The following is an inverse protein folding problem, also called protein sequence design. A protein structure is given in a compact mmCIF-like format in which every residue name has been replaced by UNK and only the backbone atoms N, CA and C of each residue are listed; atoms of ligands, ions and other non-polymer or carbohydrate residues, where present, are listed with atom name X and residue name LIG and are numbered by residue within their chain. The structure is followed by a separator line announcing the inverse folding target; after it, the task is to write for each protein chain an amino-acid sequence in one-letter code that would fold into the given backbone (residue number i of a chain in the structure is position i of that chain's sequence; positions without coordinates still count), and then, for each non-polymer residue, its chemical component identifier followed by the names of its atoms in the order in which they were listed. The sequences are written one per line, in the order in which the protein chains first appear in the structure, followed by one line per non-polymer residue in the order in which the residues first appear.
data_IF_166530713603
#
_entry.id   IF_166530713603
#
_cell.length_a   1.000
_cell.length_b   1.000
_cell.length_c   1.000
_cell.angle_alpha   90.00
_cell.angle_beta   90.00
_cell.angle_gamma   90.00
#
_symmetry.space_group_name_H-M   'P 1'
#
loop_
_entity.id
_entity.type
_entity.pdbx_description
1 polymer ?
#
# COMPACT_ATOMS: atom_id res chain seq x y z
N UNK A 1 7.94 -9.82 -11.36
CA UNK A 1 7.94 -9.71 -9.50
C UNK A 1 9.33 -9.66 -9.41
N UNK A 2 8.73 -8.35 -8.29
CA UNK A 2 9.91 -7.22 -7.57
C UNK A 2 10.45 -8.25 -6.64
N UNK A 3 10.99 -9.18 -6.12
CA UNK A 3 11.15 -9.52 -5.06
C UNK A 3 12.09 -8.76 -4.22
N UNK A 4 11.57 -8.25 -2.89
CA UNK A 4 11.88 -7.58 -1.42
C UNK A 4 12.05 -8.43 -0.60
N UNK A 5 13.35 -8.08 -0.11
CA UNK A 5 12.91 -8.81 2.09
C UNK A 5 11.78 -8.32 2.71
N UNK A 6 11.52 -7.26 2.45
CA UNK A 6 10.24 -7.00 3.02
C UNK A 6 8.84 -6.58 1.72
N UNK A 7 8.49 -7.71 1.50
CA UNK A 7 7.52 -7.37 0.41
C UNK A 7 6.27 -6.54 0.94
N UNK A 8 5.97 -5.35 0.56
CA UNK A 8 4.72 -4.43 0.32
C UNK A 8 3.71 -4.95 -0.34
N UNK A 9 2.65 -5.13 -0.12
CA UNK A 9 0.88 -4.92 -0.98
C UNK A 9 0.70 -3.38 -0.91
N UNK A 10 0.74 -3.05 -2.32
CA UNK A 10 -0.19 -1.71 -2.31
C UNK A 10 -1.76 -2.17 -2.56
N UNK A 11 -2.26 -1.13 -1.66
CA UNK A 11 -3.51 -0.85 -1.63
C UNK A 11 -4.07 0.61 -2.22
N UNK A 12 -4.64 0.50 -2.89
CA UNK A 12 -5.27 1.74 -3.67
C UNK A 12 -6.42 1.70 -4.70
N UNK A 13 -7.49 2.44 -4.74
CA UNK A 13 -8.59 2.77 -5.56
C UNK A 13 -8.40 3.04 -6.49
N UNK A 14 -9.09 1.97 -7.65
CA UNK A 14 -9.14 1.60 -9.05
C UNK A 14 -10.26 2.40 -9.86
N UNK A 15 -10.28 2.53 -11.00
CA UNK A 15 -11.56 2.76 -11.86
C UNK A 15 -12.54 1.54 -11.85
N UNK A 16 -12.56 0.64 -11.55
CA UNK A 16 -13.00 -0.65 -11.62
C UNK A 16 -14.13 -0.97 -10.09
N UNK A 17 -13.16 -0.43 -9.09
CA UNK A 17 -14.17 -0.67 -8.00
C UNK A 17 -14.61 0.98 -6.95
N UNK A 18 -15.62 0.78 -6.71
CA UNK A 18 -15.78 1.60 -5.60
C UNK A 18 -15.05 2.24 -4.76
N UNK A 19 -14.58 3.34 -4.13
CA UNK A 19 -13.48 2.92 -2.66
C UNK A 19 -13.40 2.53 -1.84
N UNK A 20 -14.87 2.05 -1.49
CA UNK A 20 -15.59 1.21 -0.30
C UNK A 20 -15.28 -0.06 -0.48
N UNK A 21 -15.33 -0.68 -2.08
CA UNK A 21 -15.88 -2.04 -2.59
C UNK A 21 -14.04 -2.39 -2.72
N UNK A 22 -13.48 -1.09 -2.59
CA UNK A 22 -11.93 -1.33 -2.84
C UNK A 22 -11.31 -1.63 -1.04
N UNK A 23 -11.54 -1.35 -0.21
CA UNK A 23 -11.64 -1.60 1.42
C UNK A 23 -11.71 -2.36 1.47
N UNK A 24 -12.76 -3.29 1.50
CA UNK A 24 -13.25 -4.26 1.91
C UNK A 24 -12.26 -5.21 1.21
N UNK A 25 -12.20 -5.54 -0.14
CA UNK A 25 -11.38 -6.48 -0.67
C UNK A 25 -10.09 -6.54 -0.06
N UNK A 26 -9.47 -5.67 0.03
CA UNK A 26 -8.03 -5.73 1.17
C UNK A 26 -7.88 -6.03 2.45
N UNK A 27 -9.07 -5.33 3.18
CA UNK A 27 -9.84 -6.31 4.46
C UNK A 27 -9.76 -7.36 4.56
N UNK A 28 -10.54 -7.96 3.43
CA UNK A 28 -11.14 -9.81 3.31
C UNK A 28 -9.23 -10.28 2.65
N UNK A 29 -8.76 -9.40 2.20
CA UNK A 29 -7.10 -10.11 1.66
C UNK A 29 -6.18 -10.14 2.79
N UNK A 30 -6.40 -9.79 3.63
CA UNK A 30 -6.00 -9.36 4.91
C UNK A 30 -5.88 -10.44 5.83
N UNK A 31 -7.36 -10.43 6.05
CA UNK A 31 -7.69 -11.95 6.68
C UNK A 31 -6.88 -13.06 5.85
N UNK A 32 -7.20 -13.12 4.22
CA UNK A 32 -6.87 -14.21 4.05
C UNK A 32 -5.62 -14.60 4.29
N UNK A 33 -4.56 -13.54 3.88
CA UNK A 33 -3.22 -14.20 3.91
C UNK A 33 -2.68 -14.66 5.34
N UNK A 34 -3.14 -13.43 6.80
CA UNK A 34 -2.56 -14.59 8.09
C UNK A 34 -3.28 -15.79 8.23
N UNK A 35 -4.73 -16.20 7.66
CA UNK A 35 -4.88 -17.67 7.38
C UNK A 35 -4.14 -18.53 6.62
N UNK A 36 -4.07 -18.17 5.14
CA UNK A 36 -3.22 -19.07 4.55
C UNK A 36 -1.70 -18.98 5.36
N UNK A 37 -0.78 -18.08 5.60
CA UNK A 37 0.29 -17.66 6.42
C UNK A 37 0.46 -19.33 7.32
N UNK A 38 -0.78 -18.96 8.66
CA UNK A 38 -0.56 -19.92 9.47
C UNK A 38 -0.82 -21.96 9.12
N UNK A 39 -2.23 -21.67 8.08
CA UNK A 39 -2.66 -22.37 7.94
C UNK A 39 -1.47 -23.76 6.57
N UNK A 40 -0.89 -22.82 6.23
CA UNK A 40 0.26 -23.93 5.25
C UNK A 40 1.76 -23.35 5.46
N UNK A 41 1.83 -22.78 6.89
CA UNK A 41 3.40 -22.25 7.13
C UNK A 41 4.44 -21.84 6.24
N UNK A 42 3.49 -20.91 5.86
CA UNK A 42 4.36 -19.99 4.30
C UNK A 42 5.29 -18.81 5.42
N UNK A 43 5.67 -19.09 6.28
CA UNK A 43 6.39 -18.07 7.42
C UNK A 43 5.45 -17.46 8.22
N UNK A 44 6.13 -16.44 8.88
CA UNK A 44 5.18 -15.67 9.85
C UNK A 44 3.70 -14.84 9.56
N UNK A 45 2.54 -15.18 10.09
CA UNK A 45 1.56 -14.35 10.11
C UNK A 45 1.73 -12.71 10.25
N UNK A 46 3.07 -12.15 10.73
CA UNK A 46 3.55 -10.83 10.51
C UNK A 46 4.47 -10.64 9.98
N UNK A 47 5.01 -11.64 8.75
CA UNK A 47 6.03 -11.67 7.61
C UNK A 47 5.61 -10.78 6.19
N UNK A 48 4.45 -9.87 6.17
CA UNK A 48 3.94 -9.20 5.47
C UNK A 48 3.16 -7.74 5.85
N UNK A 49 3.16 -6.82 4.72
CA UNK A 49 2.79 -5.62 5.12
C UNK A 49 1.82 -5.18 4.07
N UNK A 50 0.71 -4.30 4.12
CA UNK A 50 -0.39 -3.71 3.52
C UNK A 50 0.52 -2.59 3.88
N UNK A 51 0.85 -1.49 2.13
CA UNK A 51 1.28 -0.06 1.80
C UNK A 51 0.08 0.43 1.40
N UNK A 52 -0.11 1.59 1.74
CA UNK A 52 -1.44 2.44 0.56
C UNK A 52 -0.83 3.09 -0.24
N UNK A 53 -1.63 3.36 -1.42
CA UNK A 53 -1.02 4.15 -2.79
C UNK A 53 -2.18 5.30 -2.87
N UNK A 54 -1.54 6.56 -2.80
CA UNK A 54 -2.51 7.74 -3.25
C UNK A 54 -1.89 8.95 -4.44
N UNK A 55 -3.26 8.92 -4.82
CA UNK A 55 -2.51 10.08 -5.99
C UNK A 55 -3.54 10.97 -6.14
N UNK A 56 -3.63 11.18 -5.69
CA UNK A 56 -4.57 12.59 -6.05
C UNK A 56 -3.93 14.34 -5.44
N UNK A 57 -4.74 15.45 -5.88
CA UNK A 57 -4.23 16.30 -4.99
C UNK A 57 -4.82 16.54 -3.74
N UNK A 58 -4.47 17.62 -2.78
CA UNK A 58 -4.78 17.49 -1.65
C UNK A 58 -6.60 17.72 -1.00
N UNK A 59 -6.49 18.30 -1.77
CA UNK A 59 -8.19 18.36 -2.05
C UNK A 59 -9.04 17.14 -2.00
N UNK A 60 -8.64 16.14 -2.90
CA UNK A 60 -9.12 15.21 -3.75
C UNK A 60 -8.54 14.08 -2.29
N UNK A 61 -7.31 14.30 -1.65
CA UNK A 61 -7.35 13.00 -0.62
C UNK A 61 -7.93 13.73 0.65
N UNK A 62 -8.32 14.90 1.30
CA UNK A 62 -8.95 15.47 2.37
C UNK A 62 -10.61 14.88 1.68
N UNK A 63 -11.04 14.51 0.33
CA UNK A 63 -12.61 14.25 0.59
C UNK A 63 -13.04 13.06 0.98
N UNK A 64 -13.81 13.27 1.92
CA UNK A 64 -14.13 11.76 3.03
C UNK A 64 -14.50 10.84 2.89
N UNK A 65 -14.56 10.28 1.41
CA UNK A 65 -14.88 8.77 0.95
C UNK A 65 -13.28 8.60 0.78
N UNK A 66 -12.49 9.28 1.07
CA UNK A 66 -10.46 8.74 0.61
C UNK A 66 -10.16 9.06 2.18
N UNK A 67 -10.67 9.99 2.82
CA UNK A 67 -10.09 9.59 4.48
C UNK A 67 -10.85 9.05 4.70
N UNK A 68 -12.09 8.65 4.68
CA UNK A 68 -12.52 7.14 5.37
C UNK A 68 -11.97 5.60 4.75
N UNK A 69 -11.48 5.92 3.63
CA UNK A 69 -10.57 5.04 3.35
C UNK A 69 -9.52 4.56 3.96
N UNK A 70 -8.67 5.93 4.09
CA UNK A 70 -6.85 5.93 4.95
C UNK A 70 -7.38 5.53 6.31
N UNK A 71 -8.84 5.96 7.05
CA UNK A 71 -8.64 5.74 8.43
C UNK A 71 -9.10 4.03 8.42
N UNK A 72 -9.81 3.75 7.48
CA UNK A 72 -10.34 2.07 7.75
C UNK A 72 -9.21 0.97 7.47
N UNK A 73 -7.73 2.08 6.94
CA UNK A 73 -7.13 0.89 6.21
C UNK A 73 -5.56 1.48 7.54
N UNK A 74 -5.74 1.89 8.15
CA UNK A 74 -4.80 2.15 9.02
C UNK A 74 -5.62 1.44 10.72
N UNK A 75 -6.82 1.72 10.56
CA UNK A 75 -7.89 0.33 11.94
C UNK A 75 -8.79 0.38 11.14
N UNK A 76 -9.45 -0.90 10.53
CA UNK A 76 -10.30 -1.94 10.09
C UNK A 76 -11.21 -2.28 11.26
N UNK A 77 -10.48 -2.22 12.83
CA UNK A 77 -11.49 -3.02 13.69
C UNK A 77 -12.86 -3.03 14.01
N UNK A 78 -13.21 -1.49 13.48
CA UNK A 78 -14.24 -0.84 13.63
C UNK A 78 -15.25 -1.49 12.53
N UNK A 79 -14.49 -1.51 11.38
CA UNK A 79 -15.07 -1.88 10.12
C UNK A 79 -16.18 -2.93 9.94
N UNK A 80 -17.67 -2.61 9.22
CA UNK A 80 -18.35 -4.20 9.45
C UNK A 80 -17.69 -5.35 8.39
N UNK A 81 -16.88 -4.74 7.68
CA UNK A 81 -16.73 -6.31 7.10
C UNK A 81 -15.84 -6.81 7.90
N UNK A 82 -14.71 -6.16 8.90
CA UNK A 82 -13.50 -6.95 9.03
C UNK A 82 -13.99 -7.80 10.70
N UNK A 83 -15.58 -7.06 10.97
CA UNK A 83 -16.11 -7.74 11.88
C UNK A 83 -16.70 -9.14 11.44
N UNK A 84 -17.28 -9.03 10.59
CA UNK A 84 -18.23 -10.06 9.75
C UNK A 84 -17.13 -11.11 8.94
N UNK A 85 -15.94 -11.34 8.44
CA UNK A 85 -14.69 -12.13 8.06
C UNK A 85 -14.06 -12.62 9.41
N UNK A 86 -13.98 -11.88 10.95
CA UNK A 86 -13.72 -12.25 11.54
C UNK A 86 -14.59 -13.49 12.13
N UNK A 87 -15.83 -12.83 12.25
CA UNK A 87 -17.04 -13.77 12.91
C UNK A 87 -17.33 -15.35 11.91
N UNK A 88 -17.10 -14.70 10.63
CA UNK A 88 -16.99 -16.36 9.61
C UNK A 88 -15.36 -17.09 10.13
N UNK A 89 -14.96 -16.43 10.41
CA UNK A 89 -13.75 -17.51 10.19
C UNK A 89 -13.62 -18.09 11.81
N UNK A 90 -14.19 -17.39 12.85
CA UNK A 90 -14.49 -18.11 14.08
C UNK A 90 -15.16 -18.92 14.39
N UNK A 91 -16.48 -19.18 12.82
CA UNK A 91 -17.59 -20.02 13.20
C UNK A 91 -16.96 -21.35 12.40
N UNK A 92 -16.02 -21.03 11.21
CA UNK A 92 -15.47 -21.89 10.49
C UNK A 92 -14.33 -22.86 10.65
N UNK A 93 -13.72 -22.59 11.86
CA UNK A 93 -12.28 -22.50 12.63
C UNK A 93 -12.24 -24.25 12.52
N UNK A 94 -13.08 -24.77 12.58
CA UNK A 94 -13.23 -26.29 12.39
C UNK A 94 -12.82 -27.08 10.56
N UNK A 95 -12.77 -26.13 9.60
CA UNK A 95 -11.77 -26.36 8.33
C UNK A 95 -10.82 -25.91 8.25
N UNK A 96 -10.17 -25.97 9.41
CA UNK A 96 -8.50 -25.77 9.12
C UNK A 96 -8.05 -26.79 9.96
N UNK A 97 -6.83 -27.30 9.61
CA UNK A 97 -5.46 -28.15 10.13
C UNK A 97 -4.98 -27.77 11.19
N UNK A 98 -4.11 -25.96 10.67
CA UNK A 98 -3.19 -25.43 11.53
C UNK A 98 -3.82 -24.11 12.16
N UNK A 99 -5.40 -23.12 11.53
CA UNK A 99 -5.82 -22.25 12.25
C UNK A 99 -6.15 -22.83 13.75
N UNK A 100 -5.60 -21.70 14.64
CA UNK A 100 -6.75 -21.87 16.01
C UNK A 100 -7.76 -20.36 15.75
N UNK A 101 -8.41 -20.65 17.00
CA UNK A 101 -9.45 -19.62 17.19
C UNK A 101 -8.64 -18.66 17.91
N UNK A 102 -7.34 -18.49 18.73
CA UNK A 102 -6.45 -17.50 18.51
C UNK A 102 -5.93 -17.17 17.97
N UNK A 103 -5.05 -17.63 16.77
CA UNK A 103 -5.01 -17.59 15.51
C UNK A 103 -5.65 -16.18 14.64
N UNK A 104 -6.63 -16.56 14.85
CA UNK A 104 -7.93 -15.89 14.25
C UNK A 104 -8.34 -14.58 15.37
N UNK A 105 -8.43 -14.64 16.05
CA UNK A 105 -8.89 -13.08 17.28
C UNK A 105 -7.14 -12.29 17.07
N UNK A 106 -6.19 -12.77 17.29
CA UNK A 106 -4.65 -12.11 16.82
C UNK A 106 -4.70 -11.13 15.69
N UNK A 107 -4.78 -11.98 14.49
CA UNK A 107 -5.18 -10.81 13.60
C UNK A 107 -5.37 -9.83 13.68
N UNK A 108 -4.26 -8.92 13.57
CA UNK A 108 -4.90 -7.09 13.58
C UNK A 108 -5.43 -6.92 13.17
N UNK A 109 -5.98 -5.67 13.47
CA UNK A 109 -7.20 -4.31 12.42
C UNK A 109 -5.96 -3.36 12.04
N UNK A 110 -5.15 -2.97 12.09
CA UNK A 110 -4.32 -2.27 11.54
C UNK A 110 -3.24 -2.94 10.45
N UNK A 111 -3.95 -3.03 9.22
CA UNK A 111 -3.47 -2.91 7.70
C UNK A 111 -2.82 -2.42 7.69
N UNK A 112 -2.81 -0.91 7.40
CA UNK A 112 -1.66 -0.52 6.64
C UNK A 112 -1.06 0.46 7.60
N UNK A 113 0.54 1.07 8.09
CA UNK A 113 1.08 1.93 8.59
C UNK A 113 1.74 3.07 7.70
N UNK A 114 1.47 2.59 6.23
CA UNK A 114 2.29 3.15 5.21
C UNK A 114 1.45 3.89 4.27
N UNK A 115 2.11 4.99 3.74
CA UNK A 115 1.39 5.44 2.05
C UNK A 115 2.28 5.69 1.12
N UNK A 116 2.42 5.40 0.24
CA UNK A 116 3.14 6.29 -0.88
C UNK A 116 2.64 7.10 -1.81
N UNK A 117 2.71 8.35 -1.36
CA UNK A 117 2.18 9.50 -2.12
C UNK A 117 2.57 9.41 -3.79
N UNK A 118 2.06 8.87 -5.09
CA UNK A 118 1.74 8.82 -6.22
C UNK A 118 1.42 9.70 -7.06
N UNK A 119 2.50 10.58 -7.29
CA UNK A 119 1.74 12.25 -7.75
C UNK A 119 2.24 11.95 -9.65
N UNK A 120 1.02 12.09 -10.23
CA UNK A 120 1.18 12.51 -11.84
C UNK A 120 1.73 13.67 -12.00
N UNK A 121 2.40 13.39 -13.50
CA UNK A 121 3.38 14.33 -14.11
C UNK A 121 2.98 15.78 -13.88
N UNK A 122 3.41 16.91 -13.34
CA UNK A 122 3.19 17.93 -13.29
C UNK A 122 2.91 18.56 -11.90
N UNK A 123 2.63 17.77 -10.40
CA UNK A 123 2.21 17.99 -9.77
C UNK A 123 3.42 19.11 -8.95
N UNK A 124 2.88 20.18 -8.65
CA UNK A 124 4.39 21.44 -8.37
C UNK A 124 4.78 21.19 -6.66
N UNK A 125 6.08 21.59 -6.91
CA UNK A 125 6.54 20.47 -5.61
C UNK A 125 5.58 21.14 -4.21
N UNK A 126 5.19 22.10 -4.19
CA UNK A 126 4.97 22.95 -3.13
C UNK A 126 3.13 21.65 -2.53
N UNK A 127 2.49 21.31 -3.63
CA UNK A 127 1.32 20.45 -3.52
C UNK A 127 1.97 19.54 -2.63
N UNK A 128 3.18 19.01 -3.58
CA UNK A 128 3.55 17.93 -2.66
C UNK A 128 4.08 17.55 -1.41
N UNK A 129 4.66 18.40 -0.91
CA UNK A 129 4.90 19.23 0.48
C UNK A 129 3.60 19.14 1.41
N UNK A 130 2.99 19.87 0.94
CA UNK A 130 1.66 19.97 1.58
C UNK A 130 0.74 18.61 1.62
N UNK A 131 0.62 17.66 0.77
CA UNK A 131 0.34 16.19 0.99
C UNK A 131 0.92 15.55 1.90
N UNK A 132 2.59 15.38 1.88
CA UNK A 132 2.98 15.18 2.83
C UNK A 132 2.79 15.61 4.02
N UNK A 133 2.93 17.05 4.01
CA UNK A 133 3.16 17.54 5.75
C UNK A 133 1.21 16.91 6.32
N UNK A 134 0.37 17.05 5.48
CA UNK A 134 -0.60 16.47 5.87
C UNK A 134 -1.14 15.02 6.23
N UNK A 135 -0.23 14.19 5.18
CA UNK A 135 -0.45 12.78 5.81
C UNK A 135 0.51 12.38 7.04
N UNK A 136 2.00 13.11 7.39
CA UNK A 136 2.40 13.00 8.34
C UNK A 136 2.03 14.02 9.60
N UNK A 137 1.16 14.79 9.53
CA UNK A 137 1.10 15.83 10.89
C UNK A 137 -0.74 15.25 11.25
N UNK A 138 -1.29 15.43 10.59
CA UNK A 138 -2.73 15.37 10.70
C UNK A 138 -3.29 13.66 10.54
N UNK A 139 -2.85 13.05 9.93
CA UNK A 139 -3.00 11.65 9.70
C UNK A 139 -2.01 10.62 9.97
N UNK A 140 -0.85 11.10 10.43
CA UNK A 140 -0.14 10.26 11.30
C UNK A 140 0.29 9.01 10.51
N UNK A 141 0.62 8.92 9.60
CA UNK A 141 0.75 7.57 8.55
C UNK A 141 2.38 8.01 8.14
N UNK A 142 3.09 6.87 7.94
CA UNK A 142 4.34 7.05 7.45
C UNK A 142 4.19 7.07 6.01
N UNK A 143 5.01 8.21 5.55
CA UNK A 143 5.00 8.66 3.73
C UNK A 143 5.93 8.44 3.16
N UNK A 144 5.74 7.83 2.12
CA UNK A 144 6.68 8.22 0.75
C UNK A 144 6.51 8.45 -0.32
N UNK A 145 7.04 9.09 -1.10
CA UNK A 145 7.04 10.11 -1.52
C UNK A 145 7.80 8.94 -3.25
N UNK A 146 6.87 8.75 -4.24
CA UNK A 146 7.50 7.65 -5.45
C UNK A 146 8.04 9.30 -6.07
N UNK A 147 9.76 9.04 -6.62
CA UNK A 147 9.85 9.87 -7.46
C UNK A 147 10.42 9.58 -9.11
N UNK A 148 10.21 10.85 -9.81
CA UNK A 148 10.90 10.01 -10.61
C UNK A 148 12.06 9.47 -11.22
N UNK A 149 12.56 8.49 -12.03
CA UNK A 149 13.85 7.89 -12.53
C UNK A 149 14.72 9.40 -13.17
N UNK A 150 14.24 10.20 -13.02
CA UNK A 150 15.07 11.04 -13.86
C UNK A 150 15.77 12.54 -12.47
N UNK A 151 15.24 12.10 -11.27
CA UNK A 151 15.29 12.55 -10.02
C UNK A 151 17.10 12.48 -10.20
N UNK A 152 17.56 11.53 -10.03
CA UNK A 152 19.16 11.47 -9.84
C UNK A 152 19.93 11.98 -11.04
N UNK A 153 19.48 12.49 -12.07
CA UNK A 153 19.99 13.17 -13.47
C UNK A 153 20.57 12.50 -14.62
N UNK A 154 20.38 12.72 -15.59
CA UNK A 154 21.17 12.29 -16.69
C UNK A 154 22.07 11.21 -16.76
N UNK A 155 23.32 12.15 -16.12
CA UNK A 155 24.79 11.55 -15.71
C UNK A 155 24.62 10.14 -15.12
N UNK A 156 24.17 10.14 -13.56
CA UNK A 156 23.73 8.81 -13.10
C UNK A 156 22.69 7.68 -13.94
N UNK A 157 21.85 8.11 -14.40
CA UNK A 157 20.86 7.10 -15.19
C UNK A 157 22.05 6.69 -16.35
N UNK A 158 22.44 7.45 -17.32
CA UNK A 158 22.96 7.13 -18.21
C UNK A 158 24.39 5.68 -17.78
N UNK A 159 24.84 6.31 -16.72
CA UNK A 159 25.99 5.62 -16.37
C UNK A 159 25.28 3.82 -15.44
N UNK A 160 24.14 3.97 -15.18
CA UNK A 160 23.84 2.92 -14.20
C UNK A 160 22.71 2.05 -15.32
N UNK A 161 22.63 2.63 -16.82
CA UNK A 161 21.77 1.46 -17.58
C UNK A 161 22.98 1.22 -18.26
N UNK A 162 24.18 1.80 -18.73
CA UNK A 162 25.50 1.57 -19.39
C UNK A 162 26.05 0.01 -18.64
N UNK A 163 26.02 0.02 -17.06
CA UNK A 163 26.86 -0.85 -16.06
C UNK A 163 25.58 -2.03 -16.40
N UNK A 164 24.42 -1.97 -16.51
CA UNK A 164 23.38 -3.08 -16.62
C UNK A 164 23.00 -3.69 -18.05
N UNK A 165 24.42 -3.36 -18.86
CA UNK A 165 24.05 -3.45 -19.95
C UNK A 165 23.17 -3.09 -20.85
N UNK A 166 22.47 -1.71 -20.92
CA UNK A 166 21.16 -1.59 -21.70
C UNK A 166 22.11 -0.08 -22.70
N UNK A 167 23.69 -0.11 -22.95
CA UNK A 167 24.10 0.50 -23.85
C UNK A 167 23.03 1.27 -24.94
N UNK A 168 22.33 0.24 -25.38
CA UNK A 168 21.58 0.39 -27.24
C UNK A 168 20.73 1.23 -26.68
N UNK A 169 20.37 1.30 -25.50
CA UNK A 169 19.13 2.47 -24.98
C UNK A 169 19.46 3.87 -25.33
N UNK A 170 18.80 4.39 -26.41
CA UNK A 170 18.81 6.06 -26.85
C UNK A 170 17.82 6.59 -25.83
N UNK A 171 18.59 7.66 -25.23
CA UNK A 171 17.53 8.98 -24.14
C UNK A 171 18.44 9.70 -24.02
N UNK A 172 18.44 10.96 -24.25
CA UNK A 172 18.46 12.04 -23.76
C UNK A 172 18.65 13.29 -22.51
N UNK A 173 19.66 14.40 -22.10
CA UNK A 173 19.47 15.13 -21.15
C UNK A 173 18.03 16.24 -21.09
N UNK A 174 17.65 15.83 -22.14
CA UNK A 174 16.32 16.66 -22.54
C UNK A 174 15.25 16.33 -21.67
N UNK A 175 15.10 14.63 -21.21
CA UNK A 175 14.10 14.04 -20.55
C UNK A 175 14.69 14.49 -19.36
N UNK A 176 15.72 14.87 -18.64
CA UNK A 176 15.92 14.88 -17.24
C UNK A 176 15.73 16.35 -16.57
N UNK A 177 15.11 17.73 -17.59
CA UNK A 177 15.50 18.70 -17.67
C UNK A 177 13.73 19.30 -17.07
N UNK A 178 12.73 18.84 -16.18
CA UNK A 178 11.48 18.74 -15.86
C UNK A 178 11.29 18.34 -14.45
#
# INVERSE_FOLDING_TARGET
CIVAEDEAYNCEWSTELYVPQAMEEYIKGWMILHVIAKEFGLGSPDGFQFNMSCGYNLEGIQDKKIDDFIEGMKDAGDTAIFKECREWLLKHVDLFEHVTREDIEAIPSEICNSITLSTMHGCPPQEIENIVTYLLKEKHIHTYVKCNPTLLGYEFVRKAMDDLGYDYMAFTDFHFKD
#
